data_IF_658563198507
#
_entry.id   IF_658563198507
#
_cell.length_a   1.000
_cell.length_b   1.000
_cell.length_c   1.000
_cell.angle_alpha   90.00
_cell.angle_beta   90.00
_cell.angle_gamma   90.00
#
_symmetry.space_group_name_H-M   'P 1'
#
loop_
_entity.id
_entity.type
_entity.pdbx_description
1 polymer ?
#
# COMPACT_ATOMS: atom_id res chain seq x y z
N UNK A 1 12.74 1.59 -7.60
CA UNK A 1 12.03 3.07 -7.83
C UNK A 1 11.16 3.27 -6.44
N UNK A 2 10.69 4.12 -5.99
CA UNK A 2 10.13 4.64 -4.64
C UNK A 2 8.39 4.54 -4.84
N UNK A 3 8.25 4.02 -4.47
CA UNK A 3 6.68 2.69 -3.71
C UNK A 3 5.66 4.09 -3.65
N UNK A 4 5.45 5.07 -2.97
CA UNK A 4 4.98 6.20 -2.60
C UNK A 4 5.44 7.71 -2.86
N UNK A 5 4.93 8.84 -2.32
CA UNK A 5 5.43 9.86 -2.19
C UNK A 5 4.05 10.90 -1.14
N UNK A 6 4.58 11.96 -0.48
CA UNK A 6 4.53 12.68 0.11
C UNK A 6 4.08 13.98 0.16
N UNK A 7 3.38 14.61 -0.96
CA UNK A 7 3.51 16.19 -1.18
C UNK A 7 2.59 17.00 -0.38
N UNK A 8 3.48 17.99 0.05
CA UNK A 8 3.69 19.02 1.33
C UNK A 8 2.66 18.66 2.26
N UNK A 9 3.41 17.69 3.29
CA UNK A 9 3.02 16.73 4.05
C UNK A 9 1.28 16.47 4.47
N UNK A 10 0.62 16.51 3.17
CA UNK A 10 -1.03 16.53 3.24
C UNK A 10 -1.27 15.55 2.13
N UNK A 11 -0.67 15.52 0.89
CA UNK A 11 -1.43 14.05 -0.40
C UNK A 11 -0.46 13.14 -0.16
N UNK A 12 -0.84 11.93 0.57
CA UNK A 12 -0.28 10.70 0.01
C UNK A 12 -0.42 10.38 -1.20
N UNK A 13 0.20 9.97 -1.87
CA UNK A 13 0.15 9.33 -3.49
C UNK A 13 0.95 8.21 -3.37
N UNK A 14 -0.15 7.00 -4.29
CA UNK A 14 0.59 5.44 -4.20
C UNK A 14 0.10 4.91 -5.39
N UNK A 15 0.40 3.93 -5.99
CA UNK A 15 -0.02 3.45 -6.98
C UNK A 15 -0.84 3.02 -7.20
N UNK A 16 -1.55 1.56 -6.07
CA UNK A 16 -2.27 1.22 -5.97
C UNK A 16 -3.42 1.73 -4.87
N UNK A 17 -3.03 1.69 -3.88
CA UNK A 17 -4.26 2.03 -2.52
C UNK A 17 -3.47 2.38 -0.93
N UNK A 18 -4.28 1.82 -0.60
CA UNK A 18 -3.56 2.16 1.30
C UNK A 18 -3.70 0.54 2.10
N UNK A 19 -2.95 0.18 2.81
CA UNK A 19 -2.48 -0.98 3.82
C UNK A 19 -3.62 -1.26 5.03
N UNK A 20 -4.05 -1.72 5.36
CA UNK A 20 -4.30 -2.25 6.76
C UNK A 20 -2.81 -2.41 7.53
N UNK A 21 -1.63 -2.91 7.01
CA UNK A 21 0.10 -3.01 7.49
C UNK A 21 0.17 -1.49 7.66
N UNK A 22 -0.13 -0.06 7.17
CA UNK A 22 0.09 0.72 7.28
C UNK A 22 -0.20 1.53 8.22
N UNK A 23 0.81 1.45 9.45
CA UNK A 23 0.44 1.75 10.49
C UNK A 23 1.33 3.15 10.81
N UNK A 24 2.54 3.78 10.25
CA UNK A 24 3.07 4.56 10.76
C UNK A 24 4.11 5.00 9.31
N UNK A 25 4.73 6.50 9.11
CA UNK A 25 5.82 6.96 7.81
C UNK A 25 6.90 5.94 8.34
N UNK A 26 7.46 5.46 9.42
CA UNK A 26 8.90 4.64 9.99
C UNK A 26 8.40 3.68 8.98
N UNK A 27 7.86 3.15 8.91
CA UNK A 27 7.88 1.68 7.80
C UNK A 27 8.28 2.16 6.56
N UNK A 28 8.49 3.12 5.55
CA UNK A 28 8.65 3.44 4.51
C UNK A 28 10.47 3.59 4.41
N UNK A 29 10.81 3.94 5.38
CA UNK A 29 12.44 4.41 5.87
C UNK A 29 12.92 2.95 6.22
N UNK A 30 11.93 1.77 6.24
CA UNK A 30 12.78 0.92 6.60
C UNK A 30 12.61 -0.39 5.53
N UNK A 31 12.21 0.16 4.20
CA UNK A 31 12.25 -0.99 2.68
C UNK A 31 13.82 -0.48 2.42
N UNK A 32 14.48 -1.65 2.56
CA UNK A 32 15.78 -1.56 1.85
C UNK A 32 15.52 -1.94 0.09
N UNK A 33 16.25 -0.99 -0.44
CA UNK A 33 16.52 -1.42 -2.11
C UNK A 33 17.40 -2.00 -2.42
N UNK A 34 17.64 -2.67 -3.30
CA UNK A 34 16.30 -3.49 -4.47
C UNK A 34 15.34 -4.24 -3.32
N UNK A 35 14.37 -4.44 -3.15
CA UNK A 35 13.62 -5.33 -2.71
C UNK A 35 12.50 -5.70 -4.09
N UNK A 36 12.14 -6.80 -4.17
CA UNK A 36 10.64 -7.42 -5.01
C UNK A 36 9.61 -6.92 -4.49
N UNK A 37 8.57 -7.21 -5.02
CA UNK A 37 7.17 -6.68 -4.25
C UNK A 37 6.65 -8.40 -3.93
N UNK A 38 6.50 -8.27 -2.52
CA UNK A 38 6.05 -9.65 -1.81
C UNK A 38 4.56 -9.56 -2.03
N UNK A 39 4.42 -10.98 -1.89
CA UNK A 39 3.08 -11.52 -1.90
C UNK A 39 1.51 -10.98 -0.80
N UNK A 40 2.53 -10.48 0.24
CA UNK A 40 1.72 -9.75 1.05
C UNK A 40 2.36 -8.89 1.74
N UNK A 41 1.68 -8.14 2.56
CA UNK A 41 2.12 -6.81 3.39
C UNK A 41 1.90 -5.27 2.58
N UNK A 42 2.36 -4.68 3.16
CA UNK A 42 2.04 -3.07 2.89
C UNK A 42 2.59 -2.37 1.63
N UNK A 43 3.62 -3.32 1.10
CA UNK A 43 4.09 -3.06 -0.22
C UNK A 43 3.69 -3.57 -1.35
N UNK A 44 2.72 -4.70 -0.75
CA UNK A 44 1.63 -5.46 -2.01
C UNK A 44 0.45 -4.36 -1.95
N UNK A 45 -0.14 -3.53 -1.36
CA UNK A 45 -0.93 -3.22 -1.02
C UNK A 45 -0.77 -1.79 -1.44
N UNK A 46 0.20 -1.29 -1.51
CA UNK A 46 0.38 0.14 -1.79
C UNK A 46 0.36 0.68 -3.59
N UNK A 47 0.50 -1.16 -4.28
CA UNK A 47 0.69 -1.27 -5.22
C UNK A 47 -0.49 -1.85 -5.90
N UNK A 48 -1.10 -2.95 -5.30
CA UNK A 48 -2.35 -3.49 -5.79
C UNK A 48 -3.95 -3.47 -5.35
N UNK A 49 -3.90 -2.38 -4.24
CA UNK A 49 -5.04 -2.20 -3.38
C UNK A 49 -6.02 -1.21 -4.32
N UNK A 50 -7.68 -1.73 -4.31
CA UNK A 50 -8.18 -0.85 -5.05
C UNK A 50 -9.42 -0.38 -4.05
N UNK A 51 -10.05 0.93 -4.46
CA UNK A 51 -11.03 1.86 -3.17
C UNK A 51 -12.21 0.89 -3.84
N UNK A 52 -12.91 0.73 -2.96
CA UNK A 52 -14.27 0.16 -3.36
C UNK A 52 -15.48 -0.09 -2.29
N UNK A 53 -17.01 -0.05 -2.60
CA UNK A 53 -17.96 0.48 -1.77
C UNK A 53 -18.20 -1.30 -1.07
N UNK A 54 -17.29 -1.33 -0.12
CA UNK A 54 -18.05 -2.52 0.46
C UNK A 54 -18.26 -2.45 2.09
N UNK A 55 -18.58 -3.78 2.78
CA UNK A 55 -18.89 -3.98 3.93
C UNK A 55 -17.33 -4.19 4.87
N UNK A 56 -17.06 -2.80 5.78
CA UNK A 56 -15.68 -2.64 6.11
C UNK A 56 -15.13 -1.57 5.72
N UNK A 57 -13.60 -1.92 6.53
CA UNK A 57 -12.81 -1.27 5.81
C UNK A 57 -11.72 -1.75 5.37
N UNK A 58 -11.41 -2.85 4.77
CA UNK A 58 -10.66 -3.71 4.35
C UNK A 58 -11.57 -5.31 3.48
N UNK A 59 -11.57 -5.69 2.36
CA UNK A 59 -11.97 -6.63 1.95
C UNK A 59 -11.24 -7.07 0.96
N UNK A 60 -10.99 -8.73 0.68
CA UNK A 60 -9.93 -9.63 -0.36
C UNK A 60 -10.33 -8.94 -1.72
N UNK A 61 -9.59 -8.57 -2.36
CA UNK A 61 -9.37 -8.11 -3.66
C UNK A 61 -9.72 -9.21 -4.63
N UNK A 62 -10.79 -9.11 -5.40
CA UNK A 62 -11.16 -9.67 -6.45
C UNK A 62 -10.12 -10.14 -7.51
N UNK A 63 -9.17 -9.09 -7.65
CA UNK A 63 -7.82 -9.26 -8.51
C UNK A 63 -7.39 -10.74 -7.93
N UNK A 64 -7.13 -11.52 -6.75
CA UNK A 64 -6.58 -11.97 -6.14
C UNK A 64 -5.20 -11.78 -5.54
N UNK A 65 -4.87 -10.70 -5.35
CA UNK A 65 -3.87 -10.02 -5.06
C UNK A 65 -3.91 -9.09 -4.04
N UNK A 66 -3.48 -8.51 -2.85
CA UNK A 66 -4.04 -7.38 -1.39
C UNK A 66 -4.81 -8.17 -0.95
N UNK A 67 -5.32 -7.66 0.26
CA UNK A 67 -6.16 -8.00 1.07
C UNK A 67 -7.17 -6.67 1.21
#
# INVERSE_FOLDING_TARGET
MPFAALIGERIFAAHGGISEDLLNWNQFERICRPTDITDIGFINDLIWADPGNFPGKYIQSPRGVSQ
#
